data_IF_500984611308
#
_entry.id   IF_500984611308
#
_cell.length_a   1.000
_cell.length_b   1.000
_cell.length_c   1.000
_cell.angle_alpha   90.00
_cell.angle_beta   90.00
_cell.angle_gamma   90.00
#
_symmetry.space_group_name_H-M   'P 1'
#
loop_
_entity.id
_entity.type
_entity.pdbx_description
1 polymer ?
#
# COMPACT_ATOMS: atom_id res chain seq x y z
N UNK A 1 -3.43 -7.42 -6.50
CA UNK A 1 -3.50 -6.82 -5.13
C UNK A 1 -3.74 -5.42 -5.49
N UNK A 2 -3.59 -5.07 -4.10
CA UNK A 2 -4.26 -3.64 -3.80
C UNK A 2 -3.13 -2.94 -4.29
N UNK A 3 -1.45 -3.70 -3.66
CA UNK A 3 0.18 -2.74 -3.68
C UNK A 3 0.46 -2.98 -4.92
N UNK A 4 0.36 -3.68 -6.25
CA UNK A 4 0.40 -3.56 -7.26
C UNK A 4 -0.64 -2.76 -8.13
N UNK A 5 -1.61 -3.50 -7.93
CA UNK A 5 -3.05 -2.15 -9.30
C UNK A 5 -3.10 -1.05 -8.72
N UNK A 6 -3.46 -1.09 -6.98
CA UNK A 6 -4.06 0.41 -6.94
C UNK A 6 -3.43 1.41 -5.99
N UNK A 7 -2.30 1.10 -5.39
CA UNK A 7 -1.33 1.37 -4.64
C UNK A 7 0.02 1.55 -5.42
N UNK A 8 0.41 0.73 -6.39
CA UNK A 8 1.34 0.73 -7.72
C UNK A 8 2.48 0.78 -6.54
N UNK A 9 2.88 0.05 -5.83
CA UNK A 9 3.64 0.33 -4.43
C UNK A 9 4.21 -1.12 -4.49
N UNK A 10 4.70 -1.88 -5.56
CA UNK A 10 5.08 -3.17 -5.65
C UNK A 10 5.38 -3.79 -7.18
N UNK A 11 5.91 -4.32 -7.79
CA UNK A 11 5.89 -5.38 -8.56
C UNK A 11 5.76 -6.81 -8.30
N UNK A 12 5.20 -7.37 -9.56
CA UNK A 12 4.96 -8.90 -9.57
C UNK A 12 5.68 -9.65 -10.05
N UNK A 13 6.92 -10.49 -9.08
CA UNK A 13 7.76 -11.19 -10.48
C UNK A 13 7.09 -12.81 -10.59
N UNK A 14 7.43 -12.49 -12.40
CA UNK A 14 7.06 -13.48 -12.94
C UNK A 14 7.38 -15.03 -12.40
N UNK A 15 6.63 -15.97 -12.24
CA UNK A 15 6.69 -17.53 -11.59
C UNK A 15 6.43 -18.35 -12.39
N UNK A 16 7.30 -19.04 -12.77
CA UNK A 16 7.00 -20.48 -13.62
C UNK A 16 6.23 -21.58 -13.61
N UNK A 17 5.85 -22.54 -14.25
CA UNK A 17 4.96 -23.60 -14.00
C UNK A 17 4.90 -24.33 -12.58
N UNK A 18 6.33 -24.68 -12.03
CA UNK A 18 6.61 -25.19 -10.80
C UNK A 18 6.04 -24.48 -9.72
N UNK A 19 5.58 -22.97 -9.95
CA UNK A 19 5.64 -22.01 -8.94
C UNK A 19 6.23 -21.07 -8.17
N UNK A 20 7.96 -21.24 -8.69
CA UNK A 20 8.89 -20.40 -7.91
C UNK A 20 9.01 -19.92 -9.05
N UNK A 21 10.09 -18.63 -8.44
CA UNK A 21 10.16 -17.80 -9.56
C UNK A 21 11.87 -18.10 -9.83
N UNK A 22 12.76 -17.75 -10.81
CA UNK A 22 13.85 -17.94 -11.48
C UNK A 22 14.84 -16.67 -10.53
N UNK A 23 15.91 -17.22 -10.26
CA UNK A 23 16.65 -15.89 -10.08
C UNK A 23 16.97 -14.68 -11.43
N UNK A 24 16.87 -15.12 -12.49
CA UNK A 24 16.84 -14.83 -13.73
C UNK A 24 15.76 -13.17 -13.20
N UNK A 25 14.18 -14.22 -13.47
CA UNK A 25 13.08 -13.07 -13.26
C UNK A 25 12.93 -12.52 -11.57
N UNK A 26 13.51 -12.34 -10.83
CA UNK A 26 13.75 -11.58 -9.94
C UNK A 26 15.11 -10.30 -9.89
N UNK A 27 15.93 -11.53 -10.65
CA UNK A 27 17.26 -9.87 -10.86
C UNK A 27 16.71 -8.75 -11.66
N UNK A 28 15.79 -9.55 -12.91
CA UNK A 28 15.42 -8.54 -13.70
C UNK A 28 14.46 -7.88 -13.30
N UNK A 29 13.68 -7.80 -12.37
CA UNK A 29 12.90 -7.23 -11.86
C UNK A 29 13.79 -5.90 -10.37
N UNK A 30 14.48 -6.73 -10.08
CA UNK A 30 15.34 -5.65 -9.28
C UNK A 30 15.82 -4.58 -9.92
N UNK A 31 16.72 -4.97 -11.24
CA UNK A 31 17.29 -3.94 -11.63
C UNK A 31 16.12 -3.09 -12.88
N UNK A 32 15.15 -3.38 -12.92
CA UNK A 32 13.86 -2.80 -13.58
C UNK A 32 13.49 -1.57 -12.66
N UNK A 33 13.66 -1.82 -11.20
CA UNK A 33 12.97 -0.96 -10.04
C UNK A 33 14.26 -0.22 -9.50
N UNK A 34 15.29 -0.43 -9.81
CA UNK A 34 16.64 0.44 -9.26
C UNK A 34 16.84 1.43 -10.64
N UNK A 35 16.79 1.01 -11.95
CA UNK A 35 16.85 1.77 -13.22
C UNK A 35 16.18 3.23 -12.74
N UNK A 36 17.05 4.18 -12.99
CA UNK A 36 16.30 5.64 -12.85
C UNK A 36 15.83 6.15 -14.51
N UNK A 37 16.34 5.58 -14.86
CA UNK A 37 15.72 6.29 -16.47
C UNK A 37 14.16 5.33 -16.87
N UNK A 38 13.96 3.69 -15.96
CA UNK A 38 12.75 3.20 -16.37
C UNK A 38 11.72 3.96 -15.52
N UNK A 39 10.39 3.90 -16.65
CA UNK A 39 9.47 4.65 -15.79
C UNK A 39 8.69 3.48 -14.59
N UNK A 40 9.01 2.31 -14.95
CA UNK A 40 7.64 1.77 -13.66
C UNK A 40 9.03 1.81 -12.56
N UNK A 41 10.13 1.26 -12.55
CA UNK A 41 10.61 2.11 -11.56
C UNK A 41 10.81 3.47 -10.66
N UNK A 42 11.19 4.19 -11.66
CA UNK A 42 10.67 5.56 -10.88
C UNK A 42 9.01 5.81 -10.51
N UNK A 43 8.20 5.29 -11.06
CA UNK A 43 6.62 5.38 -9.94
C UNK A 43 6.37 4.86 -9.40
N UNK A 44 6.98 3.56 -9.44
CA UNK A 44 6.99 2.85 -8.21
C UNK A 44 7.36 3.81 -6.87
N UNK A 45 8.85 4.46 -7.21
CA UNK A 45 9.72 4.81 -6.15
C UNK A 45 8.64 6.00 -5.67
N UNK A 46 8.07 7.29 -6.33
CA UNK A 46 6.94 8.26 -6.32
C UNK A 46 6.22 7.73 -5.47
N UNK A 47 4.97 6.56 -6.03
CA UNK A 47 4.02 5.90 -5.24
C UNK A 47 4.55 5.80 -3.53
N UNK A 48 6.15 5.20 -3.34
CA UNK A 48 6.15 4.76 -2.21
C UNK A 48 6.05 5.90 -1.05
N UNK A 49 6.74 7.02 -1.75
CA UNK A 49 7.41 8.61 -1.04
C UNK A 49 6.01 9.21 -0.85
N UNK A 50 4.80 8.94 -1.87
CA UNK A 50 3.36 9.79 -1.71
C UNK A 50 2.67 8.70 -0.88
N UNK A 51 2.25 7.29 -0.81
CA UNK A 51 2.06 6.93 0.29
C UNK A 51 2.75 6.77 1.35
N UNK A 52 3.74 6.73 1.70
CA UNK A 52 4.50 6.97 2.64
C UNK A 52 4.39 8.20 3.43
N UNK A 53 4.22 9.35 3.15
CA UNK A 53 4.19 10.75 3.15
C UNK A 53 2.63 10.82 4.04
N UNK A 54 1.53 10.33 3.11
CA UNK A 54 0.34 10.24 3.71
C UNK A 54 -0.16 9.69 4.36
N UNK A 55 0.38 8.17 4.80
CA UNK A 55 -0.04 7.07 5.54
C UNK A 55 1.01 7.84 7.14
N UNK A 56 1.97 8.05 7.15
CA UNK A 56 2.47 8.79 7.72
C UNK A 56 1.89 10.37 8.36
N UNK A 57 1.33 11.08 7.59
CA UNK A 57 0.34 12.45 8.13
C UNK A 57 0.05 12.16 9.76
N UNK A 58 0.79 13.17 10.33
CA UNK A 58 0.18 13.09 11.89
C UNK A 58 -1.48 13.23 12.08
N UNK A 59 -2.45 12.27 12.61
CA UNK A 59 -3.70 12.67 12.64
C UNK A 59 -3.99 11.77 11.47
N UNK A 60 -3.87 11.89 10.72
CA UNK A 60 -4.13 10.75 9.50
C UNK A 60 -4.94 9.58 10.17
N UNK A 61 -4.29 8.49 10.48
CA UNK A 61 -4.64 7.42 10.96
C UNK A 61 -5.76 7.07 12.06
N UNK A 62 -5.13 8.23 13.25
CA UNK A 62 -6.18 8.38 14.62
C UNK A 62 -7.13 9.08 14.56
N UNK A 63 -7.45 10.12 13.49
CA UNK A 63 -8.53 11.04 13.05
C UNK A 63 -9.95 9.69 12.55
N UNK A 64 -9.29 8.76 12.28
CA UNK A 64 -10.04 7.27 11.77
C UNK A 64 -10.60 6.93 12.60
N UNK A 65 -9.87 6.15 13.43
CA UNK A 65 -10.26 5.53 14.97
C UNK A 65 -11.01 6.31 15.71
N UNK A 66 -10.20 8.14 16.08
CA UNK A 66 -10.75 8.80 17.19
C UNK A 66 -12.70 9.04 16.19
N UNK A 67 -12.85 9.46 15.41
CA UNK A 67 -13.92 9.42 14.31
C UNK A 67 -14.86 8.31 14.62
N UNK A 68 -14.98 6.99 14.35
CA UNK A 68 -15.07 5.49 14.39
C UNK A 68 -15.46 5.18 16.60
N UNK A 69 -14.27 5.68 16.67
CA UNK A 69 -14.88 5.85 18.54
C UNK A 69 -16.04 6.44 18.75
N UNK A 70 -16.00 8.04 18.32
CA UNK A 70 -17.09 8.64 19.06
C UNK A 70 -18.69 8.07 17.92
N UNK A 71 -18.45 7.78 16.69
CA UNK A 71 -19.77 7.40 15.98
C UNK A 71 -20.28 5.92 17.07
N UNK A 72 -19.06 4.94 17.83
CA UNK A 72 -19.38 4.02 18.65
C UNK A 72 -20.41 4.50 19.93
N UNK A 73 -19.80 5.56 20.40
CA UNK A 73 -19.99 6.14 21.50
C UNK A 73 -21.22 6.80 21.25
N UNK A 74 -21.87 7.66 20.17
CA UNK A 74 -23.06 7.87 19.91
C UNK A 74 -23.79 6.88 19.97
N UNK A 75 -24.08 5.91 18.93
CA UNK A 75 -24.39 4.65 18.79
C UNK A 75 -25.08 4.18 20.26
N UNK A 76 -24.22 3.95 20.75
CA UNK A 76 -24.22 3.31 22.37
C UNK A 76 -25.60 4.21 23.27
N UNK A 77 -25.29 5.57 23.18
CA UNK A 77 -25.90 6.28 23.73
C UNK A 77 -27.66 6.25 23.33
N UNK A 78 -28.08 6.42 22.10
CA UNK A 78 -29.35 6.14 21.78
C UNK A 78 -29.33 4.94 21.88
N UNK A 79 -28.93 3.87 22.06
CA UNK A 79 -29.11 2.29 22.33
C UNK A 79 -29.70 2.48 23.51
N UNK A 80 -28.89 3.15 24.44
CA UNK A 80 -29.48 3.44 26.11
C UNK A 80 -30.34 4.19 26.26
N UNK A 81 -30.81 4.67 25.60
CA UNK A 81 -32.03 6.13 25.68
C UNK A 81 -33.66 5.19 25.05
N UNK A 82 -33.33 3.79 24.78
CA UNK A 82 -34.32 3.16 24.14
C UNK A 82 -34.87 2.32 24.98
#
# INVERSE_FOLDING_TARGET
MILVKELKVAIEVEREENGWFSKESLSKTITTMMDKENELGVSLKKNLEKWRRKLSEPGFMSGYIDRFIQNLKEFCKVVNEL
#
